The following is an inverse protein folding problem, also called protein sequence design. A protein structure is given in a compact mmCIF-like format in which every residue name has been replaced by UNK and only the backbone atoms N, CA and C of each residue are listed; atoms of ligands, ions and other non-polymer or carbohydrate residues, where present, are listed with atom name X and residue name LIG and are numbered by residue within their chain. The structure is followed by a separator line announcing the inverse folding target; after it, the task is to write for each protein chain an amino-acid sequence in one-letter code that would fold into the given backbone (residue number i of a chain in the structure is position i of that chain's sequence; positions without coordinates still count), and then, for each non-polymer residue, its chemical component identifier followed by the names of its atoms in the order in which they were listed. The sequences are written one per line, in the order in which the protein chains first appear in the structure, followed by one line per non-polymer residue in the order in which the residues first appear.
data_IF_256813166523
#
_entry.id   IF_256813166523
#
_cell.length_a   1.000
_cell.length_b   1.000
_cell.length_c   1.000
_cell.angle_alpha   90.00
_cell.angle_beta   90.00
_cell.angle_gamma   90.00
#
_symmetry.space_group_name_H-M   'P 1'
#
loop_
_entity.id
_entity.type
_entity.pdbx_description
1 polymer ?
#
# COMPACT_ATOMS: atom_id res chain seq x y z
N UNK A 1 -9.95 -4.55 -1.08
CA UNK A 1 -9.87 -4.00 -2.36
C UNK A 1 -11.00 -3.55 -2.87
N UNK A 2 -11.35 -2.10 -2.59
CA UNK A 2 -12.90 -1.24 -3.06
C UNK A 2 -12.99 -1.00 -4.32
N UNK A 3 -11.54 -1.52 -4.99
CA UNK A 3 -12.04 -1.06 -6.60
C UNK A 3 -11.58 -2.57 -7.15
N UNK A 4 -12.28 -2.93 -8.51
CA UNK A 4 -12.61 -3.56 -8.95
C UNK A 4 -11.28 -4.16 -9.82
N UNK A 5 -10.68 -2.39 -10.26
CA UNK A 5 -9.74 -2.69 -11.57
C UNK A 5 -8.23 -2.59 -10.56
N UNK A 6 -8.06 -2.85 -9.40
CA UNK A 6 -7.23 -2.96 -8.50
C UNK A 6 -5.60 -3.78 -9.40
N UNK A 7 -6.18 -5.09 -9.61
CA UNK A 7 -5.38 -6.12 -10.11
C UNK A 7 -5.14 -5.86 -11.78
N UNK A 8 -5.58 -5.59 -11.95
CA UNK A 8 -5.20 -4.13 -13.55
C UNK A 8 -4.37 -3.67 -13.36
N UNK A 9 -4.54 -2.70 -12.50
CA UNK A 9 -3.61 -1.40 -12.36
C UNK A 9 -1.85 -1.73 -11.62
N UNK A 10 -1.96 -2.66 -10.77
CA UNK A 10 -1.16 -3.37 -10.63
C UNK A 10 -0.32 -4.04 -10.99
N UNK A 11 -0.68 -5.11 -11.99
CA UNK A 11 -0.17 -5.44 -13.20
C UNK A 11 0.48 -4.49 -14.29
N UNK A 12 -0.25 -3.59 -14.29
CA UNK A 12 -0.09 -2.94 -15.75
C UNK A 12 1.37 -2.25 -14.90
N UNK A 13 1.10 -1.36 -13.75
CA UNK A 13 2.20 -0.45 -12.65
C UNK A 13 3.59 -1.58 -12.97
N UNK A 14 3.51 -2.71 -12.19
CA UNK A 14 4.71 -3.55 -11.73
C UNK A 14 5.98 -3.72 -13.44
N UNK A 15 4.78 -4.12 -14.40
CA UNK A 15 5.50 -4.45 -15.75
C UNK A 15 6.18 -3.14 -15.83
N UNK A 16 6.04 -1.89 -15.81
CA UNK A 16 6.62 -0.62 -15.74
C UNK A 16 8.20 -0.91 -15.19
N UNK A 17 7.46 -1.34 -14.17
CA UNK A 17 8.63 -0.82 -12.54
C UNK A 17 9.67 -2.03 -13.01
N UNK A 18 9.22 -3.39 -13.33
CA UNK A 18 10.67 -3.99 -13.98
C UNK A 18 11.90 -4.17 -14.54
N UNK A 19 10.99 -3.10 -15.78
CA UNK A 19 11.56 -2.72 -16.92
C UNK A 19 12.57 -1.41 -16.42
N UNK A 20 12.05 -0.40 -15.52
CA UNK A 20 12.78 0.48 -15.40
C UNK A 20 13.16 1.01 -14.32
N UNK A 21 13.13 0.43 -13.13
CA UNK A 21 13.47 0.86 -11.64
C UNK A 21 15.03 -0.37 -11.84
N UNK A 22 16.04 0.19 -10.97
CA UNK A 22 16.88 -0.93 -10.45
C UNK A 22 16.22 -2.04 -8.93
N UNK A 23 15.70 -0.89 -8.27
CA UNK A 23 15.15 -1.65 -7.03
C UNK A 23 13.45 -1.16 -6.86
N UNK A 24 12.38 -2.09 -6.23
CA UNK A 24 11.17 -1.32 -6.02
C UNK A 24 11.02 -1.96 -4.87
N UNK A 25 10.47 -1.20 -3.99
CA UNK A 25 9.71 -1.27 -2.53
C UNK A 25 8.43 -1.74 -2.50
N UNK A 26 7.66 -2.95 -2.08
CA UNK A 26 6.51 -2.39 -1.97
C UNK A 26 5.67 -2.78 -0.89
N UNK A 27 5.23 -1.16 -0.73
CA UNK A 27 4.41 -1.26 0.56
C UNK A 27 3.06 -1.39 0.76
N UNK A 28 2.58 -2.76 1.55
CA UNK A 28 1.15 -2.61 1.67
C UNK A 28 0.06 -2.01 2.27
N UNK A 29 -0.51 -1.05 2.12
CA UNK A 29 -1.69 -0.35 2.85
C UNK A 29 -2.61 -1.07 4.10
N UNK A 30 -2.67 -2.40 3.81
CA UNK A 30 -3.41 -3.27 4.99
C UNK A 30 -2.34 -3.46 5.87
N UNK A 31 -1.35 -3.65 5.96
CA UNK A 31 -0.22 -4.06 7.01
C UNK A 31 -0.24 -2.83 7.63
N UNK A 32 0.17 -1.42 6.97
CA UNK A 32 0.25 -0.35 7.16
C UNK A 32 -0.61 0.01 8.19
N UNK A 33 -2.16 -0.30 7.99
CA UNK A 33 -3.33 -0.30 8.76
C UNK A 33 -3.51 -1.21 10.01
N UNK A 34 -2.74 -2.26 10.00
CA UNK A 34 -2.77 -3.46 10.97
C UNK A 34 -1.67 -2.40 11.83
N UNK A 35 -0.81 -2.16 11.26
CA UNK A 35 0.42 -1.57 12.60
C UNK A 35 -0.18 -0.47 13.43
N UNK A 36 -1.19 0.88 12.67
CA UNK A 36 -2.00 1.91 13.03
C UNK A 36 -2.80 1.83 14.00
N UNK A 37 -3.76 0.96 13.67
CA UNK A 37 -4.66 -0.19 14.60
C UNK A 37 -4.14 -0.99 15.85
N UNK A 38 -3.35 -1.98 15.43
CA UNK A 38 -2.98 -2.74 16.60
C UNK A 38 -1.75 -2.33 17.37
N UNK A 39 -0.95 -1.75 16.64
CA UNK A 39 0.46 -0.83 17.64
C UNK A 39 0.30 0.31 18.25
N UNK A 40 -0.08 0.61 17.29
CA UNK A 40 -0.03 2.76 17.70
C UNK A 40 -1.62 3.00 18.01
N UNK A 41 -2.71 2.03 18.29
CA UNK A 41 -4.01 2.09 18.82
C UNK A 41 -4.96 2.79 18.52
N UNK A 42 -4.49 3.63 17.07
CA UNK A 42 -5.60 4.30 16.21
C UNK A 42 -6.59 3.61 16.14
N UNK A 43 -7.91 4.54 16.37
CA UNK A 43 -9.58 3.28 16.24
C UNK A 43 -9.94 3.66 15.04
N UNK A 44 -9.14 4.50 14.39
CA UNK A 44 -10.03 4.65 12.66
C UNK A 44 -8.72 4.99 11.80
N UNK A 45 -7.51 4.63 11.83
CA UNK A 45 -6.35 4.99 10.96
C UNK A 45 -7.04 5.56 9.95
N UNK A 46 -6.01 6.97 9.35
CA UNK A 46 -6.60 7.53 7.76
C UNK A 46 -5.13 7.25 7.20
N UNK A 47 -5.25 7.28 5.78
CA UNK A 47 -4.46 7.68 4.88
C UNK A 47 -3.56 9.14 5.35
N UNK A 48 -3.61 9.48 5.71
CA UNK A 48 -2.99 10.29 6.78
C UNK A 48 -1.90 9.73 8.10
N UNK A 49 -3.14 8.61 8.56
CA UNK A 49 -1.54 8.29 9.59
C UNK A 49 -0.94 7.48 9.37
N UNK A 50 -1.22 6.92 7.75
CA UNK A 50 -0.43 5.75 7.27
C UNK A 50 0.61 5.97 6.83
N UNK A 51 0.86 7.34 6.02
CA UNK A 51 1.93 7.70 5.47
C UNK A 51 2.86 8.57 6.41
N UNK A 52 2.59 8.83 7.62
CA UNK A 52 3.48 9.23 9.16
C UNK A 52 4.11 7.89 9.21
N UNK A 53 3.65 6.69 9.02
CA UNK A 53 4.87 5.45 9.34
C UNK A 53 5.77 5.58 9.23
#
# INVERSE_FOLDING_TARGET
SDTVVEPYNATLSVHQLVENTDETFCINNEALYDICFRTLKLTNPTYGDLNHL
#
